data_IF_806991074295
#
_entry.id   IF_806991074295
#
_cell.length_a   1.000
_cell.length_b   1.000
_cell.length_c   1.000
_cell.angle_alpha   90.00
_cell.angle_beta   90.00
_cell.angle_gamma   90.00
#
_symmetry.space_group_name_H-M   'P 1'
#
loop_
_entity.id
_entity.type
_entity.pdbx_description
1 polymer ?
#
# COMPACT_ATOMS: atom_id res chain seq x y z
N UNK A 1 -10.95 -9.57 -32.19
CA UNK A 1 -10.04 -8.10 -32.05
C UNK A 1 -8.73 -8.80 -32.61
N UNK A 2 -7.93 -8.20 -33.32
CA UNK A 2 -7.27 -8.27 -34.05
C UNK A 2 -6.12 -8.39 -33.29
N UNK A 3 -4.97 -9.17 -33.20
CA UNK A 3 -3.62 -9.47 -32.19
C UNK A 3 -2.80 -8.15 -32.34
N UNK A 4 -2.93 -7.58 -33.13
CA UNK A 4 -2.18 -6.35 -33.44
C UNK A 4 -2.47 -4.98 -32.64
N UNK A 5 -4.22 -5.18 -32.26
CA UNK A 5 -4.87 -4.10 -31.80
C UNK A 5 -4.40 -4.64 -30.04
N UNK A 6 -4.14 -5.28 -29.47
CA UNK A 6 -4.41 -5.99 -28.34
C UNK A 6 -2.57 -5.86 -27.84
N UNK A 7 -1.52 -5.91 -28.89
CA UNK A 7 -0.49 -5.79 -28.48
C UNK A 7 0.08 -3.96 -28.36
N UNK A 8 -0.85 -2.96 -29.45
CA UNK A 8 -0.67 -1.84 -28.93
C UNK A 8 -1.31 -1.04 -28.21
N UNK A 9 -2.51 -1.85 -27.46
CA UNK A 9 -2.97 -1.50 -26.44
C UNK A 9 -2.15 -1.79 -24.66
N UNK A 10 -1.56 -3.02 -24.77
CA UNK A 10 -0.60 -3.44 -23.88
C UNK A 10 0.48 -2.11 -23.74
N UNK A 11 1.03 -1.68 -25.08
CA UNK A 11 2.41 -0.62 -25.16
C UNK A 11 1.92 0.40 -24.44
N UNK A 12 0.54 0.99 -24.81
CA UNK A 12 0.12 2.14 -24.42
C UNK A 12 -0.32 1.96 -22.63
N UNK A 13 -0.74 0.98 -22.36
CA UNK A 13 -1.11 0.33 -21.10
C UNK A 13 0.60 0.67 -20.18
N UNK A 14 1.89 0.26 -20.65
CA UNK A 14 2.55 0.34 -19.91
C UNK A 14 3.22 1.82 -19.73
N UNK A 15 3.19 1.98 -20.95
CA UNK A 15 3.44 3.90 -20.85
C UNK A 15 2.75 4.59 -19.70
N UNK A 16 1.60 4.54 -19.64
CA UNK A 16 0.71 4.41 -18.79
C UNK A 16 1.42 4.59 -17.10
N UNK A 17 1.40 2.87 -16.59
CA UNK A 17 1.75 2.43 -15.30
C UNK A 17 3.31 2.99 -15.40
N UNK A 18 4.27 3.32 -16.18
CA UNK A 18 5.66 4.07 -16.09
C UNK A 18 5.47 5.77 -15.39
N UNK A 19 4.66 6.40 -16.47
CA UNK A 19 3.96 7.69 -16.31
C UNK A 19 3.65 8.02 -14.91
N UNK A 20 2.56 7.18 -14.02
CA UNK A 20 2.10 6.81 -12.78
C UNK A 20 3.04 6.26 -11.94
N UNK A 21 3.97 5.62 -11.90
CA UNK A 21 4.87 5.50 -11.16
C UNK A 21 5.94 6.28 -10.69
N UNK A 22 6.11 7.15 -12.29
CA UNK A 22 7.56 7.90 -11.81
C UNK A 22 7.14 9.65 -11.42
N UNK A 23 6.33 9.67 -11.76
CA UNK A 23 5.61 11.05 -11.76
C UNK A 23 4.71 11.16 -10.49
N UNK A 24 3.15 10.34 -10.17
CA UNK A 24 2.26 10.15 -9.17
C UNK A 24 2.99 9.83 -8.23
N UNK A 25 3.12 8.09 -8.35
CA UNK A 25 3.58 7.06 -7.08
C UNK A 25 5.15 7.28 -7.31
N UNK A 26 5.72 8.24 -7.10
CA UNK A 26 7.50 7.66 -6.52
C UNK A 26 7.32 7.09 -5.29
N UNK A 27 7.87 5.76 -5.26
CA UNK A 27 7.78 4.57 -4.39
C UNK A 27 8.87 5.50 -2.98
N UNK A 28 9.59 6.82 -3.54
CA UNK A 28 10.33 7.36 -2.70
C UNK A 28 9.05 8.64 -2.16
N UNK A 29 7.84 8.78 -2.79
CA UNK A 29 7.36 10.15 -2.35
C UNK A 29 6.15 9.35 -1.10
N UNK A 30 5.90 8.30 -1.26
CA UNK A 30 5.05 7.44 -0.01
C UNK A 30 6.33 7.11 1.34
N UNK A 31 7.37 6.74 0.57
CA UNK A 31 8.19 6.03 1.76
C UNK A 31 8.96 7.26 2.45
N UNK A 32 9.34 8.75 2.13
CA UNK A 32 10.20 9.75 2.44
C UNK A 32 8.95 10.02 2.75
N UNK A 33 7.56 10.73 2.74
CA UNK A 33 6.50 11.23 3.33
C UNK A 33 6.60 10.28 4.25
N UNK A 34 6.42 9.13 4.56
CA UNK A 34 6.91 8.13 6.10
C UNK A 34 7.84 8.92 6.50
N UNK A 35 8.87 8.82 5.97
CA UNK A 35 10.01 9.00 6.58
C UNK A 35 10.86 10.90 7.45
N UNK A 36 9.86 11.54 6.51
CA UNK A 36 10.13 13.41 6.23
C UNK A 36 8.83 13.98 7.53
N UNK A 37 7.84 12.97 7.51
CA UNK A 37 6.65 13.59 8.57
C UNK A 37 7.70 13.05 10.16
N UNK A 38 8.62 12.96 10.25
CA UNK A 38 9.13 12.05 11.29
C UNK A 38 9.16 12.80 12.45
N UNK A 39 8.63 13.97 12.66
CA UNK A 39 8.14 14.41 14.31
C UNK A 39 6.67 13.77 14.70
N UNK A 40 5.39 13.68 14.01
CA UNK A 40 4.52 13.27 13.94
C UNK A 40 4.64 11.83 14.27
N UNK A 41 5.73 10.94 13.05
CA UNK A 41 5.68 9.63 12.29
C UNK A 41 6.27 9.46 14.17
N UNK A 42 7.39 9.88 14.80
CA UNK A 42 7.93 9.94 15.73
C UNK A 42 6.96 9.43 17.12
N UNK A 43 6.14 10.56 16.88
CA UNK A 43 5.31 10.39 18.17
C UNK A 43 3.87 9.24 17.88
N UNK A 44 3.55 8.80 16.90
CA UNK A 44 3.10 7.13 16.73
C UNK A 44 4.12 5.84 16.50
N UNK A 45 5.24 6.12 16.11
CA UNK A 45 5.77 4.92 15.79
C UNK A 45 6.87 4.66 17.27
N UNK A 46 7.17 5.75 17.69
CA UNK A 46 8.81 6.20 18.45
C UNK A 46 10.08 6.22 17.60
N UNK A 47 10.83 5.67 17.78
CA UNK A 47 12.22 5.69 16.58
C UNK A 47 12.43 4.38 15.97
N UNK A 48 11.24 4.06 15.42
CA UNK A 48 10.98 2.94 14.94
C UNK A 48 11.85 2.99 13.36
N UNK A 49 12.49 2.73 12.22
CA UNK A 49 12.83 2.86 11.59
C UNK A 49 11.61 1.82 10.37
N UNK A 50 10.67 2.17 10.01
CA UNK A 50 10.00 1.16 9.24
C UNK A 50 10.59 1.12 7.90
N UNK A 51 11.65 -0.46 8.22
CA UNK A 51 12.00 -0.83 6.63
C UNK A 51 10.84 -1.22 5.92
N UNK A 52 11.43 -0.65 4.60
CA UNK A 52 9.56 -1.17 3.44
C UNK A 52 9.19 -2.45 3.27
N UNK A 53 9.87 -3.69 4.09
CA UNK A 53 9.50 -4.42 4.48
C UNK A 53 8.10 -4.75 5.42
N UNK A 54 8.50 -3.68 6.59
CA UNK A 54 7.27 -3.93 7.64
C UNK A 54 6.19 -3.12 6.73
N UNK A 55 6.06 -2.17 5.86
CA UNK A 55 5.06 -1.26 5.12
C UNK A 55 4.66 -2.43 4.54
N UNK A 56 5.19 -3.23 3.43
CA UNK A 56 4.66 -4.25 2.58
C UNK A 56 3.64 -5.36 3.51
N UNK A 57 3.85 -5.65 4.93
CA UNK A 57 3.08 -6.53 5.59
C UNK A 57 1.79 -5.98 6.23
N UNK A 58 2.09 -4.84 6.80
CA UNK A 58 0.53 -3.67 6.87
C UNK A 58 -0.42 -3.52 5.73
N UNK A 59 0.47 -3.01 4.59
CA UNK A 59 -0.53 -2.98 3.36
C UNK A 59 -1.53 -4.12 3.13
N UNK A 60 -0.59 -5.42 3.30
CA UNK A 60 -0.97 -6.70 2.83
C UNK A 60 -2.32 -6.80 4.18
N UNK A 61 -1.85 -6.35 5.16
CA UNK A 61 -3.08 -6.87 6.20
C UNK A 61 -4.09 -6.71 5.94
N UNK A 62 -4.11 -5.12 5.26
CA UNK A 62 -5.55 -3.89 5.66
C UNK A 62 -6.28 -4.44 4.50
N UNK A 63 -6.14 -5.54 3.59
CA UNK A 63 -6.99 -6.51 1.91
C UNK A 63 -7.17 -7.62 2.92
N UNK A 64 -6.39 -8.44 3.80
CA UNK A 64 -6.97 -9.43 4.24
C UNK A 64 -7.07 -9.37 5.17
N UNK A 65 -7.39 -8.45 6.22
CA UNK A 65 -8.14 -8.16 7.70
C UNK A 65 -7.00 -8.97 8.14
N UNK A 66 -6.89 -10.45 8.77
CA UNK A 66 -5.89 -11.28 9.06
C UNK A 66 -5.41 -12.47 9.07
N UNK A 67 -4.49 -12.84 8.74
CA UNK A 67 -3.52 -13.78 7.80
C UNK A 67 -2.80 -14.28 9.15
N UNK A 68 -1.99 -15.69 8.77
CA UNK A 68 -0.79 -16.30 9.03
C UNK A 68 0.17 -15.92 8.72
N UNK A 69 1.49 -15.98 9.57
CA UNK A 69 2.50 -15.52 9.21
C UNK A 69 3.03 -16.19 7.84
N UNK A 70 3.11 -17.84 7.43
CA UNK A 70 3.16 -18.67 6.95
C UNK A 70 2.73 -17.74 5.33
N UNK A 71 1.18 -17.73 5.30
CA UNK A 71 0.58 -16.70 4.41
C UNK A 71 1.09 -15.35 4.26
N UNK A 72 1.57 -14.28 4.69
CA UNK A 72 1.62 -13.20 4.88
C UNK A 72 3.59 -13.59 4.18
N UNK A 73 4.09 -14.73 4.15
CA UNK A 73 5.74 -14.64 4.48
C UNK A 73 5.42 -15.11 2.61
N UNK A 74 5.03 -16.17 2.39
CA UNK A 74 4.19 -16.81 1.07
C UNK A 74 3.99 -15.84 -0.04
N UNK A 75 2.88 -14.80 0.19
CA UNK A 75 2.06 -14.02 -0.57
C UNK A 75 3.17 -12.49 -0.93
N UNK A 76 4.19 -12.52 -0.01
CA UNK A 76 4.64 -11.19 -0.09
C UNK A 76 6.41 -11.57 -0.84
N UNK A 77 6.44 -12.55 -0.73
CA UNK A 77 7.83 -13.38 -1.22
C UNK A 77 9.10 -13.47 -0.79
N UNK A 78 8.83 -13.39 0.78
CA UNK A 78 9.70 -12.98 1.65
C UNK A 78 9.91 -14.46 2.84
N UNK A 79 11.19 -14.89 3.05
CA UNK A 79 11.01 -16.47 3.35
C UNK A 79 10.57 -15.85 4.96
N UNK A 80 9.96 -17.26 5.69
CA UNK A 80 9.13 -16.97 7.01
C UNK A 80 10.39 -16.90 8.73
N UNK A 81 11.77 -17.63 7.48
CA UNK A 81 12.91 -16.67 8.68
C UNK A 81 13.04 -15.70 8.70
N UNK A 82 12.37 -14.23 8.40
CA UNK A 82 12.59 -13.41 8.15
C UNK A 82 11.81 -12.50 8.23
N UNK A 83 10.36 -13.26 8.20
CA UNK A 83 9.07 -12.71 8.42
C UNK A 83 8.75 -12.93 9.85
N UNK A 84 9.04 -13.53 10.97
CA UNK A 84 8.93 -13.35 12.39
C UNK A 84 9.87 -12.33 12.33
N UNK A 85 10.95 -12.07 12.39
CA UNK A 85 11.39 -10.89 12.88
C UNK A 85 10.73 -9.34 12.84
N UNK A 86 9.86 -9.46 11.39
CA UNK A 86 9.22 -8.14 11.09
C UNK A 86 8.13 -7.99 12.12
N UNK A 87 7.31 -9.13 12.18
CA UNK A 87 5.87 -9.02 12.59
C UNK A 87 6.39 -9.22 14.30
N UNK A 88 7.69 -9.37 14.82
CA UNK A 88 7.77 -9.14 16.21
C UNK A 88 7.88 -7.68 16.37
N UNK A 89 8.30 -7.14 15.33
CA UNK A 89 8.72 -5.46 15.59
C UNK A 89 7.23 -5.02 15.56
N UNK A 90 6.61 -5.60 14.56
CA UNK A 90 5.35 -4.15 14.42
C UNK A 90 4.68 -4.41 15.43
N UNK A 91 4.55 -5.89 16.15
CA UNK A 91 3.98 -6.25 17.55
C UNK A 91 4.54 -4.83 18.76
N UNK A 92 6.01 -4.79 18.75
CA UNK A 92 6.77 -4.22 19.56
C UNK A 92 6.43 -2.49 19.54
N UNK A 93 5.64 -2.61 18.38
CA UNK A 93 5.43 -1.03 18.18
C UNK A 93 3.63 -0.71 17.78
N UNK A 94 3.35 -1.70 18.34
CA UNK A 94 1.84 -2.04 18.73
C UNK A 94 0.64 -1.58 17.63
N UNK A 95 1.75 -2.19 16.33
CA UNK A 95 1.10 -1.95 15.00
C UNK A 95 -0.50 -3.47 14.61
N UNK A 96 0.02 -4.26 14.87
CA UNK A 96 -0.34 -5.48 14.82
C UNK A 96 -0.55 -6.80 15.86
N UNK A 97 -1.50 -7.25 16.06
CA UNK A 97 -2.24 -7.86 17.12
C UNK A 97 -1.30 -9.93 16.54
N UNK A 98 -0.31 -10.04 17.51
CA UNK A 98 -0.27 -11.49 17.08
C UNK A 98 -0.66 -12.63 18.09
N UNK A 99 -1.75 -13.54 17.38
CA UNK A 99 -2.31 -14.51 18.74
C UNK A 99 -2.34 -15.99 18.12
N UNK A 100 -2.88 -16.98 18.89
CA UNK A 100 -2.98 -18.47 17.76
C UNK A 100 -3.78 -18.42 17.03
N UNK A 101 -4.16 -18.92 16.04
CA UNK A 101 -5.80 -19.40 15.03
C UNK A 101 -6.37 -19.96 16.08
N UNK A 102 -7.68 -20.00 16.12
CA UNK A 102 -8.87 -20.50 17.04
C UNK A 102 -9.34 -21.57 16.30
N UNK A 103 -9.01 -22.63 15.54
CA UNK A 103 -9.06 -23.86 14.73
C UNK A 103 -7.25 -24.97 14.92
N UNK A 104 -6.61 -24.28 15.08
CA UNK A 104 -5.11 -24.22 15.37
C UNK A 104 -3.68 -23.88 15.65
N UNK A 105 -3.87 -24.07 17.14
CA UNK A 105 -2.96 -23.09 17.99
C UNK A 105 -1.64 -22.95 17.73
N UNK A 106 -1.36 -24.26 16.76
CA UNK A 106 0.07 -23.86 15.92
C UNK A 106 0.46 -22.87 15.46
N UNK A 107 -0.37 -22.50 14.44
CA UNK A 107 -0.52 -21.17 13.62
C UNK A 107 -0.98 -20.02 14.25
N UNK A 108 0.27 -19.05 14.29
CA UNK A 108 0.05 -17.36 14.70
C UNK A 108 -0.48 -16.91 13.29
N UNK A 109 -1.55 -16.34 13.96
CA UNK A 109 -2.10 -14.95 12.61
C UNK A 109 -1.79 -13.52 13.40
N UNK A 110 -1.77 -12.86 12.36
CA UNK A 110 -1.38 -11.50 12.66
C UNK A 110 -2.77 -10.63 12.14
N UNK A 111 -3.18 -9.86 12.33
CA UNK A 111 -4.02 -8.64 12.27
C UNK A 111 -3.54 -7.23 12.44
N UNK A 112 -4.28 -6.17 12.05
CA UNK A 112 -3.88 -4.68 12.37
C UNK A 112 -4.81 -4.31 14.05
N UNK A 113 -3.86 -3.26 14.27
CA UNK A 113 -4.30 -2.79 15.56
C UNK A 113 -5.14 -1.33 15.39
N UNK A 114 -6.01 -0.64 15.93
CA UNK A 114 -6.52 0.42 15.81
C UNK A 114 -5.79 1.46 15.30
N UNK A 115 -4.77 1.05 15.92
CA UNK A 115 -3.63 2.51 15.94
C UNK A 115 -2.84 2.24 14.51
N UNK A 116 -2.81 1.34 14.16
CA UNK A 116 -2.34 1.18 12.80
C UNK A 116 -3.27 1.18 11.79
N UNK A 117 -4.66 1.17 11.92
CA UNK A 117 -5.43 1.95 11.24
C UNK A 117 -5.64 3.58 11.12
N UNK A 118 -5.60 3.91 12.04
CA UNK A 118 -5.47 5.87 12.44
C UNK A 118 -4.12 6.09 11.52
N UNK A 119 -2.98 5.18 11.76
CA UNK A 119 -1.55 6.04 10.96
C UNK A 119 -2.22 5.51 9.36
N UNK A 120 -2.82 5.07 8.85
CA UNK A 120 -3.32 4.94 7.49
C UNK A 120 -4.09 5.89 7.07
N UNK A 121 -5.06 6.33 8.19
CA UNK A 121 -6.02 7.06 7.93
C UNK A 121 -4.88 8.90 7.78
N UNK A 122 -4.43 9.01 8.43
CA UNK A 122 -3.44 10.24 8.52
C UNK A 122 -2.38 9.89 7.22
N UNK A 123 -1.93 8.70 7.05
CA UNK A 123 -0.72 8.99 5.55
C UNK A 123 -1.65 9.03 4.69
N UNK A 124 -3.23 8.44 4.04
CA UNK A 124 -4.14 8.62 2.98
C UNK A 124 -4.35 10.23 3.23
N UNK A 125 -4.38 10.82 3.86
CA UNK A 125 -5.00 12.44 4.27
C UNK A 125 -3.39 13.11 3.74
N UNK A 126 -2.57 12.85 3.53
CA UNK A 126 -1.25 12.88 3.40
C UNK A 126 -0.91 12.93 1.88
N UNK A 127 -1.38 11.68 1.37
CA UNK A 127 -0.88 11.50 0.11
C UNK A 127 -2.14 12.39 -0.65
N UNK A 128 -3.59 12.38 -0.11
CA UNK A 128 -4.40 13.19 -0.70
C UNK A 128 -3.91 14.00 -0.94
N UNK A 129 -3.85 15.31 0.61
CA UNK A 129 -2.91 16.45 0.12
C UNK A 129 -2.03 16.49 -0.96
N UNK A 130 -1.18 15.63 -1.14
CA UNK A 130 -0.50 15.37 -2.33
C UNK A 130 -1.15 15.84 -3.93
N UNK A 131 -1.87 14.60 -3.37
CA UNK A 131 -2.94 14.73 -5.17
C UNK A 131 -3.82 16.32 -5.50
N UNK A 132 -3.71 16.54 -4.39
CA UNK A 132 -4.69 17.83 -4.30
C UNK A 132 -3.47 19.01 -5.13
N UNK A 133 -2.11 18.85 -4.56
CA UNK A 133 -1.39 19.82 -4.99
C UNK A 133 -1.01 19.49 -6.69
N UNK A 134 -1.02 18.39 -7.21
CA UNK A 134 -0.91 18.01 -8.30
C UNK A 134 -1.80 18.14 -9.21
N UNK A 135 -2.77 18.30 -8.56
CA UNK A 135 -3.96 18.57 -9.26
C UNK A 135 -4.62 19.40 -9.57
N UNK A 136 -4.26 20.77 -8.89
CA UNK A 136 -4.26 22.42 -8.52
C UNK A 136 -3.90 22.64 -10.26
N UNK A 137 -2.71 22.51 -10.93
CA UNK A 137 -2.25 22.75 -11.61
C UNK A 137 -3.23 22.47 -13.23
N UNK A 138 -3.78 21.57 -13.30
CA UNK A 138 -5.27 21.20 -14.44
C UNK A 138 -6.39 22.57 -14.14
N UNK A 139 -6.92 22.45 -15.30
CA UNK A 139 -8.00 23.15 -15.33
C UNK A 139 -9.59 22.89 -15.08
N UNK A 140 -10.52 23.19 -14.61
CA UNK A 140 -11.80 22.64 -14.31
C UNK A 140 -11.76 21.33 -15.45
N UNK A 141 -11.92 21.62 -16.86
CA UNK A 141 -12.32 20.81 -18.19
C UNK A 141 -11.09 19.61 -17.62
N UNK A 142 -10.00 19.63 -17.52
CA UNK A 142 -9.40 18.63 -17.61
C UNK A 142 -9.31 17.40 -16.15
N UNK A 143 -9.44 18.36 -15.28
CA UNK A 143 -10.38 18.11 -13.69
C UNK A 143 -11.77 16.88 -14.03
N UNK A 144 -12.81 17.55 -14.40
CA UNK A 144 -13.79 16.58 -15.27
C UNK A 144 -13.25 15.62 -16.01
N UNK A 145 -12.47 15.53 -17.04
CA UNK A 145 -12.08 14.41 -17.66
C UNK A 145 -11.52 13.67 -17.05
N UNK A 146 -10.59 14.16 -16.22
CA UNK A 146 -9.54 13.18 -15.21
C UNK A 146 -10.50 12.12 -14.37
N UNK A 147 -11.56 12.50 -13.59
CA UNK A 147 -13.06 12.16 -13.14
C UNK A 147 -13.36 11.27 -14.03
N UNK A 148 -13.82 11.38 -14.97
CA UNK A 148 -14.40 11.03 -15.76
C UNK A 148 -13.54 9.17 -16.13
N UNK A 149 -12.14 9.44 -16.76
CA UNK A 149 -12.44 8.42 -16.81
C UNK A 149 -11.29 7.75 -16.06
N UNK A 150 -10.52 8.18 -14.92
CA UNK A 150 -10.20 7.24 -13.77
C UNK A 150 -11.78 6.26 -13.29
N UNK A 151 -12.82 6.76 -12.96
CA UNK A 151 -13.67 5.93 -12.83
C UNK A 151 -14.02 4.33 -13.77
N UNK A 152 -13.93 4.79 -14.94
CA UNK A 152 -14.22 4.06 -16.24
C UNK A 152 -12.82 3.35 -16.25
N UNK A 153 -11.63 3.63 -15.74
CA UNK A 153 -10.01 3.08 -16.07
C UNK A 153 -10.23 1.71 -15.03
N UNK A 154 -11.02 2.38 -13.87
CA UNK A 154 -10.93 1.65 -12.25
C UNK A 154 -11.74 0.01 -12.88
N UNK A 155 -13.06 0.84 -13.51
CA UNK A 155 -13.74 -0.58 -13.68
C UNK A 155 -13.29 -1.53 -14.72
N UNK A 156 -12.22 -1.41 -15.58
CA UNK A 156 -11.75 -2.04 -16.81
C UNK A 156 -10.66 -2.80 -15.67
N UNK A 157 -9.94 -2.38 -15.44
CA UNK A 157 -8.58 -2.89 -14.42
C UNK A 157 -9.04 -3.86 -13.69
N UNK A 158 -10.15 -3.67 -12.97
CA UNK A 158 -10.65 -4.60 -11.72
C UNK A 158 -11.29 -6.30 -12.47
N UNK A 159 -11.12 -6.23 -14.28
CA UNK A 159 -11.23 -7.72 -14.77
C UNK A 159 -10.25 -8.34 -14.89
N UNK A 160 -8.79 -7.86 -14.66
CA UNK A 160 -7.72 -7.87 -14.89
C UNK A 160 -7.37 -8.98 -13.74
N UNK A 161 -7.64 -9.09 -12.71
CA UNK A 161 -7.51 -9.37 -11.12
C UNK A 161 -8.55 -10.41 -11.56
#
# INVERSE_FOLDING_TARGET
MDNDNILKIADSFLDFLFVLQNNIFKENDLLKKFQNNSDMMKEYFGECPMAPSHAKVILYLMTSNSSSISQIASNLGILKSNMTPIIDRLVEHDLVNKFPDPKDRRVLRVELTDKAFELFDIVQSILKESIVKKLSNLSDEELTLLDEHTLKLSEIVKKLV
#
